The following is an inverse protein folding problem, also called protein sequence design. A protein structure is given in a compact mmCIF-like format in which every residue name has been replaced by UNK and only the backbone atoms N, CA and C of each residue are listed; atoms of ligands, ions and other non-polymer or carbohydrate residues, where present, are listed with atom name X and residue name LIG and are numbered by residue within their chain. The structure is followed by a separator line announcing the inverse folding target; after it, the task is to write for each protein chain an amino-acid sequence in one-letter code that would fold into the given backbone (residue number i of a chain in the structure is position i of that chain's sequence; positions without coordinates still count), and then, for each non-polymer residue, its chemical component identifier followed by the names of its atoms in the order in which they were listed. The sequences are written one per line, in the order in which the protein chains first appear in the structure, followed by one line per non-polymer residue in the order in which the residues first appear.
data_IF_055996571809
#
_entry.id   IF_055996571809
#
_cell.length_a   1.000
_cell.length_b   1.000
_cell.length_c   1.000
_cell.angle_alpha   90.00
_cell.angle_beta   90.00
_cell.angle_gamma   90.00
#
_symmetry.space_group_name_H-M   'P 1'
#
loop_
_entity.id
_entity.type
_entity.pdbx_description
1 polymer ?
#
# COMPACT_ATOMS: atom_id res chain seq x y z
N UNK A 1 -15.99 3.79 -13.90
CA UNK A 1 -14.99 4.67 -13.47
C UNK A 1 -13.47 3.90 -13.51
N UNK A 2 -12.59 4.43 -14.30
CA UNK A 2 -11.35 3.86 -14.83
C UNK A 2 -10.64 3.64 -13.39
N UNK A 3 -9.80 2.88 -13.75
CA UNK A 3 -8.99 2.34 -12.24
C UNK A 3 -7.60 3.61 -12.25
N UNK A 4 -7.54 4.71 -11.74
CA UNK A 4 -6.35 5.57 -11.40
C UNK A 4 -5.64 4.91 -10.84
N UNK A 5 -4.16 4.64 -11.87
CA UNK A 5 -2.30 4.25 -12.31
C UNK A 5 -2.36 4.71 -10.69
N UNK A 6 -2.74 5.82 -9.54
CA UNK A 6 -2.41 6.01 -8.72
C UNK A 6 -3.04 5.36 -7.49
N UNK A 7 -4.49 4.97 -7.66
CA UNK A 7 -4.76 3.79 -6.78
C UNK A 7 -4.42 2.76 -7.25
N UNK A 8 -4.67 1.95 -7.98
CA UNK A 8 -3.74 0.99 -8.40
C UNK A 8 -2.48 0.78 -8.05
N UNK A 9 -2.10 1.67 -8.14
CA UNK A 9 -0.28 1.72 -7.17
C UNK A 9 -0.29 1.47 -5.88
N UNK A 10 -1.13 2.16 -5.04
CA UNK A 10 -1.79 1.98 -3.46
C UNK A 10 -2.21 0.80 -3.07
N UNK A 11 -3.33 0.39 -3.95
CA UNK A 11 -3.85 -0.98 -3.94
C UNK A 11 -3.57 -2.35 -4.33
N UNK A 12 -3.14 -2.17 -5.71
CA UNK A 12 -2.18 -3.91 -6.06
C UNK A 12 -1.87 -4.66 -5.27
N UNK A 13 -0.80 -4.77 -4.52
CA UNK A 13 -0.62 -5.25 -3.32
C UNK A 13 -1.14 -5.58 -2.50
N UNK A 14 -2.24 -5.04 -2.22
CA UNK A 14 -3.37 -5.48 -1.11
C UNK A 14 -4.17 -6.50 -1.88
N UNK A 15 -4.98 -5.87 -3.53
CA UNK A 15 -5.37 -7.20 -4.03
C UNK A 15 -4.95 -8.26 -4.35
N UNK A 16 -3.73 -8.75 -4.91
CA UNK A 16 -3.17 -9.21 -4.90
C UNK A 16 -3.09 -10.12 -3.84
N UNK A 17 -2.59 -9.73 -2.38
CA UNK A 17 -2.22 -10.88 -1.40
C UNK A 17 -3.63 -11.35 -0.48
N UNK A 18 -4.39 -10.13 -0.43
CA UNK A 18 -5.58 -10.32 0.58
C UNK A 18 -6.85 -10.95 -0.06
N UNK A 19 -6.52 -10.50 -1.84
CA UNK A 19 -8.23 -10.98 -2.43
C UNK A 19 -8.99 -9.75 -2.15
N UNK A 20 -9.09 -8.64 -1.49
CA UNK A 20 -9.59 -7.56 -1.46
C UNK A 20 -9.06 -6.15 -1.77
N UNK A 21 -9.70 -5.38 -2.28
CA UNK A 21 -9.26 -4.17 -2.05
C UNK A 21 -10.17 -3.05 -1.40
N UNK A 22 -9.07 -2.37 0.13
CA UNK A 22 -10.06 -1.26 0.93
C UNK A 22 -10.44 -0.38 0.24
N UNK A 23 -11.39 0.59 0.45
CA UNK A 23 -12.12 1.75 -0.25
C UNK A 23 -11.05 3.07 0.66
N UNK A 24 -10.44 3.33 -0.49
CA UNK A 24 -9.35 4.39 -0.57
C UNK A 24 -9.93 5.80 -1.56
N UNK A 25 -10.49 6.71 -0.90
CA UNK A 25 -10.14 7.75 -1.62
C UNK A 25 -8.80 8.70 -2.11
N UNK A 26 -8.74 8.12 -2.97
CA UNK A 26 -7.16 8.84 -3.89
C UNK A 26 -7.68 9.96 -4.50
N UNK A 27 -8.98 10.05 -4.68
CA UNK A 27 -9.51 11.22 -5.66
C UNK A 27 -8.83 12.53 -5.67
N UNK A 28 -8.33 12.91 -4.81
CA UNK A 28 -7.20 14.27 -4.55
C UNK A 28 -5.91 14.01 -5.54
N UNK A 29 -5.62 13.12 -5.98
CA UNK A 29 -4.26 12.91 -6.94
C UNK A 29 -4.94 12.64 -8.43
N UNK A 30 -6.47 12.85 -8.63
CA UNK A 30 -7.08 12.30 -9.75
C UNK A 30 -7.03 13.89 -10.55
N UNK A 31 -7.49 14.73 -9.82
CA UNK A 31 -7.45 16.47 -10.82
C UNK A 31 -5.16 16.43 -10.79
N UNK A 32 -4.70 16.44 -10.20
CA UNK A 32 -3.24 16.71 -10.35
C UNK A 32 -2.87 16.09 -11.78
N UNK A 33 -3.28 15.05 -12.35
CA UNK A 33 -3.46 14.04 -13.28
C UNK A 33 -3.76 14.83 -14.70
N UNK A 34 -4.89 15.27 -14.42
CA UNK A 34 -5.43 16.05 -15.47
C UNK A 34 -5.45 17.34 -15.75
N UNK A 35 -4.69 18.12 -14.95
CA UNK A 35 -4.62 19.25 -14.95
C UNK A 35 -3.02 19.58 -15.84
N UNK A 36 -2.09 18.82 -15.26
CA UNK A 36 -0.84 18.91 -14.92
C UNK A 36 -0.05 18.53 -15.95
N UNK A 37 -0.64 16.84 -15.58
CA UNK A 37 0.76 15.79 -16.44
C UNK A 37 0.36 15.33 -18.01
N UNK A 38 0.12 16.09 -18.70
CA UNK A 38 0.25 15.60 -20.34
C UNK A 38 1.11 15.15 -20.63
N UNK A 39 1.20 13.94 -21.61
CA UNK A 39 2.54 13.59 -22.63
C UNK A 39 3.81 14.79 -22.58
N UNK A 40 3.20 15.94 -22.31
CA UNK A 40 4.62 16.48 -22.48
C UNK A 40 5.72 16.51 -21.01
N UNK A 41 5.56 16.03 -19.95
CA UNK A 41 6.26 15.77 -18.58
C UNK A 41 7.61 15.37 -19.22
N UNK A 42 8.23 14.42 -20.01
CA UNK A 42 9.10 14.34 -19.99
C UNK A 42 10.49 15.43 -20.42
N UNK A 43 9.69 16.40 -20.52
CA UNK A 43 10.41 17.52 -20.91
C UNK A 43 10.06 18.65 -19.95
N UNK A 44 9.56 18.38 -18.94
CA UNK A 44 9.62 19.52 -17.98
C UNK A 44 10.78 19.54 -17.01
N UNK A 45 11.49 20.09 -16.59
CA UNK A 45 12.26 20.21 -15.50
C UNK A 45 12.13 19.63 -14.38
N UNK A 46 12.78 18.92 -13.64
CA UNK A 46 11.98 18.43 -12.20
C UNK A 46 11.88 19.61 -11.08
N UNK A 47 12.87 21.01 -11.46
CA UNK A 47 12.49 21.95 -10.33
C UNK A 47 11.15 22.63 -10.38
N UNK A 48 10.42 22.53 -11.70
CA UNK A 48 9.02 23.21 -11.77
C UNK A 48 7.90 22.64 -11.36
N UNK A 49 8.30 21.40 -10.72
CA UNK A 49 7.43 20.06 -10.02
C UNK A 49 6.37 20.62 -8.66
N UNK A 50 5.70 20.71 -8.19
CA UNK A 50 5.08 21.23 -7.00
C UNK A 50 5.42 19.66 -6.44
N UNK A 51 5.40 19.52 -5.09
CA UNK A 51 5.67 18.04 -4.06
C UNK A 51 4.56 17.26 -4.92
N UNK A 52 3.19 16.96 -5.28
CA UNK A 52 2.44 16.32 -5.48
C UNK A 52 2.89 15.80 -6.81
N UNK A 53 2.59 16.89 -7.59
CA UNK A 53 3.25 16.11 -9.20
C UNK A 53 4.25 15.45 -9.39
N UNK A 54 5.17 15.41 -8.58
CA UNK A 54 6.75 14.81 -8.10
C UNK A 54 6.08 13.46 -7.77
N UNK A 55 5.85 13.26 -7.20
CA UNK A 55 5.05 12.07 -6.24
C UNK A 55 4.10 11.14 -7.05
N UNK A 56 3.06 12.09 -7.72
CA UNK A 56 2.09 11.50 -8.62
C UNK A 56 3.05 11.03 -9.80
N UNK A 57 4.22 11.22 -10.24
CA UNK A 57 5.04 11.24 -11.43
C UNK A 57 5.87 10.32 -10.99
N UNK A 58 6.61 9.87 -10.04
CA UNK A 58 7.44 9.19 -9.42
C UNK A 58 6.44 7.66 -9.35
N UNK A 59 5.49 7.65 -9.09
CA UNK A 59 4.04 6.41 -9.15
C UNK A 59 3.97 5.98 -10.19
N UNK A 60 3.90 7.31 -11.27
CA UNK A 60 3.63 7.01 -12.98
C UNK A 60 4.91 6.05 -13.40
N UNK A 61 6.08 6.51 -13.53
CA UNK A 61 7.38 5.87 -13.80
C UNK A 61 7.24 4.27 -13.30
N UNK A 62 6.91 4.09 -11.87
CA UNK A 62 7.21 2.93 -11.25
C UNK A 62 6.33 2.23 -12.11
N UNK A 63 4.86 2.84 -12.18
CA UNK A 63 4.20 1.60 -13.19
C UNK A 63 4.14 1.53 -14.68
N UNK A 64 4.91 2.46 -15.44
CA UNK A 64 5.34 2.17 -16.81
C UNK A 64 5.86 1.40 -17.31
N UNK A 65 6.65 0.13 -16.43
CA UNK A 65 7.91 -0.36 -16.66
C UNK A 65 7.48 -1.30 -17.77
N UNK A 66 6.17 -1.40 -18.36
CA UNK A 66 5.61 -1.97 -19.49
C UNK A 66 5.60 -1.17 -20.75
N UNK A 67 6.01 -0.07 -20.88
CA UNK A 67 5.64 1.09 -22.10
C UNK A 67 6.85 1.95 -22.24
N UNK A 68 7.75 1.09 -23.42
CA UNK A 68 8.82 1.72 -23.56
C UNK A 68 9.29 2.99 -23.95
N UNK A 69 10.34 2.91 -22.71
CA UNK A 69 10.19 4.25 -22.19
C UNK A 69 11.72 4.07 -21.52
N UNK A 70 12.92 4.27 -21.53
CA UNK A 70 14.30 3.96 -21.20
C UNK A 70 14.31 4.69 -19.86
N UNK A 71 13.57 4.57 -19.19
CA UNK A 71 13.67 5.46 -18.11
C UNK A 71 14.06 4.32 -16.66
N UNK A 72 14.63 4.56 -15.59
CA UNK A 72 15.05 3.23 -14.79
C UNK A 72 14.64 3.59 -13.32
N UNK A 73 14.79 2.84 -12.65
CA UNK A 73 13.72 2.64 -11.33
C UNK A 73 14.96 3.77 -10.81
N UNK A 74 16.35 4.43 -10.88
CA UNK A 74 16.72 5.64 -10.80
C UNK A 74 15.77 6.84 -10.64
N UNK A 75 14.78 7.12 -11.71
CA UNK A 75 14.11 8.11 -12.31
C UNK A 75 13.00 8.18 -11.00
N UNK A 76 12.27 7.45 -10.99
CA UNK A 76 10.93 7.27 -10.32
C UNK A 76 11.95 7.39 -7.92
N UNK A 77 12.80 7.42 -8.22
CA UNK A 77 13.33 7.47 -6.24
C UNK A 77 13.80 9.05 -6.51
N UNK A 78 14.36 9.77 -7.82
CA UNK A 78 14.89 11.13 -8.16
C UNK A 78 13.28 11.81 -7.34
N UNK A 79 12.39 11.10 -8.46
CA UNK A 79 11.13 12.45 -8.34
C UNK A 79 10.38 12.19 -6.76
N UNK A 80 10.50 11.20 -6.17
CA UNK A 80 10.36 11.37 -4.32
C UNK A 80 10.85 11.71 -3.62
N UNK A 81 12.26 11.77 -3.70
CA UNK A 81 13.51 12.67 -3.34
C UNK A 81 12.68 14.13 -3.45
N UNK A 82 12.38 14.99 -4.55
CA UNK A 82 11.81 15.69 -5.02
C UNK A 82 10.30 16.05 -4.37
N UNK A 83 9.58 14.96 -4.37
CA UNK A 83 8.80 15.20 -3.21
C UNK A 83 8.96 15.95 -1.92
N UNK A 84 9.97 14.54 -1.32
CA UNK A 84 9.96 15.35 -0.07
C UNK A 84 10.69 16.41 0.30
N UNK A 85 11.55 16.77 -0.21
CA UNK A 85 12.32 18.42 -0.21
C UNK A 85 11.15 19.39 -0.21
N UNK A 86 10.06 18.97 -0.54
CA UNK A 86 8.83 20.21 -0.98
C UNK A 86 7.99 20.09 -0.02
N UNK A 87 7.66 19.01 0.70
CA UNK A 87 6.57 18.51 1.72
C UNK A 87 7.50 19.45 3.44
N UNK A 88 7.34 20.53 3.20
CA UNK A 88 7.83 20.94 4.32
C UNK A 88 6.76 21.23 5.52
N UNK A 89 5.33 21.41 5.14
CA UNK A 89 4.05 21.89 6.29
C UNK A 89 2.73 21.09 5.98
N UNK A 90 2.85 19.84 5.17
CA UNK A 90 1.23 19.58 5.27
C UNK A 90 1.40 17.86 5.82
N UNK A 91 0.53 17.70 6.61
CA UNK A 91 -0.25 16.63 7.72
C UNK A 91 -0.42 15.46 6.66
N UNK A 92 -1.65 15.27 5.73
CA UNK A 92 -2.05 14.50 4.88
C UNK A 92 -1.31 13.81 4.06
N UNK A 93 -0.70 15.00 3.05
CA UNK A 93 0.11 14.53 2.21
C UNK A 93 1.61 14.15 2.17
N UNK A 94 1.83 14.62 3.66
CA UNK A 94 3.19 13.46 4.34
C UNK A 94 2.40 12.26 4.38
N UNK A 95 1.52 11.57 5.13
CA UNK A 95 0.99 10.54 5.05
C UNK A 95 1.11 9.35 3.55
N UNK A 96 0.81 10.03 2.65
CA UNK A 96 0.60 9.40 0.93
C UNK A 96 1.75 9.64 0.62
N UNK A 97 3.12 10.88 0.56
CA UNK A 97 4.27 10.29 0.84
C UNK A 97 5.09 9.21 1.33
N UNK A 98 5.14 9.27 2.79
CA UNK A 98 5.57 7.89 3.51
C UNK A 98 4.86 6.48 3.12
N UNK A 99 3.48 6.65 2.69
CA UNK A 99 2.97 5.30 2.27
C UNK A 99 3.74 4.88 0.61
N UNK A 100 3.46 5.85 -0.30
CA UNK A 100 4.48 5.65 -1.68
C UNK A 100 5.93 5.16 -0.88
N UNK A 101 6.89 5.95 -0.62
CA UNK A 101 8.24 4.95 0.18
C UNK A 101 7.87 3.97 0.64
N UNK A 102 7.48 3.44 1.17
CA UNK A 102 6.67 2.23 2.04
C UNK A 102 6.64 0.93 0.82
N UNK A 103 5.78 1.37 0.14
CA UNK A 103 5.37 0.79 -0.78
C UNK A 103 6.71 0.30 -2.14
N UNK A 104 7.30 1.41 -2.68
CA UNK A 104 8.67 1.28 -3.69
C UNK A 104 9.57 0.16 -3.28
N UNK A 105 10.00 0.61 -1.52
CA UNK A 105 10.90 0.00 -1.21
C UNK A 105 10.56 -1.67 -0.89
N UNK A 106 9.39 -1.65 -0.70
CA UNK A 106 9.04 -3.49 -0.60
C UNK A 106 8.75 -3.79 -1.88
N UNK A 107 8.49 -3.07 -3.01
CA UNK A 107 8.41 -3.69 -4.63
C UNK A 107 9.73 -3.81 -4.62
N UNK A 108 10.67 -3.19 -4.58
CA UNK A 108 11.83 -2.89 -4.95
C UNK A 108 12.72 -4.50 -3.97
N UNK A 109 12.14 -4.53 -2.99
CA UNK A 109 12.63 -5.42 -2.28
C UNK A 109 12.13 -7.25 -2.59
N UNK A 110 11.17 -7.20 -3.49
CA UNK A 110 10.56 -8.11 -3.79
C UNK A 110 11.47 -8.69 -5.55
N UNK A 111 12.13 -7.86 -5.92
CA UNK A 111 13.37 -8.06 -7.37
C UNK A 111 14.61 -8.56 -6.52
N UNK A 112 15.20 -8.44 -5.05
CA UNK A 112 15.85 -8.84 -4.59
C UNK A 112 16.58 -10.00 -4.53
N UNK A 113 17.36 -10.53 -5.32
CA UNK A 113 17.70 -11.87 -5.32
C UNK A 113 18.54 -12.58 -3.41
N UNK A 114 19.40 -11.60 -3.47
CA UNK A 114 20.12 -12.08 -1.87
C UNK A 114 19.39 -11.68 -0.31
N UNK A 115 18.73 -12.39 0.13
CA UNK A 115 18.18 -12.13 1.36
C UNK A 115 18.81 -11.27 2.48
N UNK A 116 19.85 -10.92 2.42
CA UNK A 116 21.02 -10.01 3.46
C UNK A 116 20.28 -8.56 2.84
N UNK A 117 20.67 -8.35 2.10
CA UNK A 117 20.21 -7.16 0.95
C UNK A 117 18.44 -6.55 0.98
N UNK A 118 17.84 -7.80 0.96
CA UNK A 118 16.59 -7.86 0.42
C UNK A 118 15.81 -7.35 1.85
N UNK A 119 16.45 -7.92 3.18
CA UNK A 119 15.81 -7.47 4.45
C UNK A 119 15.81 -6.35 4.97
N UNK A 120 17.33 -5.65 4.13
CA UNK A 120 17.57 -4.10 4.44
C UNK A 120 16.82 -3.05 4.16
N UNK A 121 16.54 -3.48 2.88
CA UNK A 121 15.58 -2.21 2.19
C UNK A 121 14.10 -2.98 3.09
N UNK A 122 13.40 -3.75 3.31
CA UNK A 122 12.45 -4.32 3.51
C UNK A 122 12.30 -3.51 5.01
N UNK A 123 13.54 -3.40 5.40
CA UNK A 123 13.15 -2.47 7.11
C UNK A 123 13.36 -0.99 6.85
N UNK A 124 13.49 -0.78 5.40
CA UNK A 124 13.43 0.19 4.87
C UNK A 124 11.68 1.19 4.82
N UNK A 125 11.67 0.05 3.81
CA UNK A 125 10.00 -0.04 3.63
C UNK A 125 9.22 0.13 4.62
N UNK A 126 9.46 -0.54 5.89
CA UNK A 126 9.19 -0.81 7.27
C UNK A 126 8.80 0.71 7.93
N UNK A 127 9.88 1.08 8.27
CA UNK A 127 10.19 2.82 8.62
C UNK A 127 9.54 3.60 8.10
N UNK A 128 9.46 3.53 6.43
CA UNK A 128 8.08 4.73 5.79
C UNK A 128 6.74 4.31 6.12
N UNK A 129 6.41 3.23 5.96
CA UNK A 129 5.37 2.87 6.97
C UNK A 129 4.96 3.31 8.28
N UNK A 130 6.30 2.83 8.71
CA UNK A 130 5.58 3.31 10.33
C UNK A 130 5.36 4.54 10.83
N UNK A 131 6.10 5.98 9.62
CA UNK A 131 5.86 6.97 9.66
C UNK A 131 4.26 7.31 9.13
N UNK A 132 4.34 6.65 8.28
CA UNK A 132 2.49 7.03 7.60
C UNK A 132 1.64 6.61 8.74
N UNK A 133 1.34 5.46 9.22
CA UNK A 133 0.56 5.40 10.58
C UNK A 133 1.22 6.59 11.05
N UNK A 134 1.86 6.58 11.92
CA UNK A 134 2.05 7.92 12.94
C UNK A 134 1.42 9.02 12.57
N UNK A 135 1.20 9.24 11.43
CA UNK A 135 0.37 10.56 10.80
C UNK A 135 -1.27 10.50 11.02
N UNK A 136 -1.36 8.74 10.87
CA UNK A 136 -3.10 8.81 10.75
C UNK A 136 -3.27 7.21 11.24
N UNK A 137 -2.88 6.80 12.12
CA UNK A 137 -3.25 5.41 12.81
C UNK A 137 -4.52 4.54 11.88
N UNK A 138 -5.69 4.98 12.10
CA UNK A 138 -6.91 4.26 11.26
C UNK A 138 -6.89 3.99 10.35
N UNK A 139 -5.55 4.10 9.61
CA UNK A 139 -6.07 3.58 8.50
C UNK A 139 -5.54 2.11 7.74
N UNK A 140 -6.92 1.65 7.00
CA UNK A 140 -7.20 -0.01 6.98
C UNK A 140 -5.70 -0.18 6.24
N UNK A 141 -5.98 0.32 5.16
CA UNK A 141 -4.77 0.70 3.94
C UNK A 141 -3.11 0.16 4.63
N UNK A 142 -2.41 1.66 4.88
CA UNK A 142 -1.62 1.54 5.34
C UNK A 142 -1.43 0.30 6.82
N UNK A 143 -2.28 -0.23 7.09
CA UNK A 143 -2.13 -1.25 7.96
C UNK A 143 -2.23 -2.73 7.65
N UNK A 144 -2.63 -3.04 6.26
CA UNK A 144 -2.46 -3.64 5.43
C UNK A 144 -1.43 -4.30 5.07
N UNK A 145 -0.69 -3.03 4.49
CA UNK A 145 0.80 -3.08 3.80
C UNK A 145 1.96 -2.98 4.56
N UNK A 146 1.67 -2.88 6.51
CA UNK A 146 2.06 -3.01 7.59
C UNK A 146 2.46 -5.04 7.36
N UNK A 147 1.75 -5.45 7.33
CA UNK A 147 1.35 -6.89 7.70
C UNK A 147 2.12 -7.79 6.68
N UNK A 148 1.92 -7.04 5.41
CA UNK A 148 2.81 -7.56 4.37
C UNK A 148 4.08 -7.15 4.56
N UNK A 149 5.17 -6.58 5.29
CA UNK A 149 5.56 -6.30 5.28
C UNK A 149 6.50 -7.00 6.44
N UNK A 150 5.68 -7.53 7.60
CA UNK A 150 5.74 -8.40 8.67
C UNK A 150 5.81 -9.72 8.17
N UNK A 151 4.93 -10.38 6.96
CA UNK A 151 5.12 -11.70 6.36
C UNK A 151 6.42 -11.35 5.48
N UNK A 152 6.78 -10.46 4.80
CA UNK A 152 8.22 -10.50 4.22
C UNK A 152 9.13 -10.53 5.29
N UNK A 153 9.31 -10.35 6.34
CA UNK A 153 10.51 -10.63 7.13
C UNK A 153 10.08 -11.51 8.15
N UNK A 154 9.47 -12.95 7.69
CA UNK A 154 9.69 -13.93 8.27
C UNK A 154 8.55 -13.52 9.81
N UNK A 155 8.04 -12.88 10.25
CA UNK A 155 7.78 -12.02 11.33
C UNK A 155 5.92 -12.49 11.17
N UNK A 156 5.72 -13.61 11.05
CA UNK A 156 4.35 -14.25 11.11
C UNK A 156 3.71 -14.15 12.56
N UNK A 157 3.87 -14.15 13.36
CA UNK A 157 3.13 -13.28 14.96
C UNK A 157 2.79 -12.27 15.18
N UNK A 158 3.50 -11.52 14.26
CA UNK A 158 3.38 -9.86 14.29
C UNK A 158 2.05 -9.73 13.35
N UNK A 159 2.47 -9.95 12.20
CA UNK A 159 1.32 -10.05 11.24
C UNK A 159 -0.10 -10.45 11.32
N UNK A 160 0.17 -11.75 12.03
CA UNK A 160 -1.54 -12.30 12.53
C UNK A 160 -1.81 -11.26 13.54
N UNK A 161 -1.26 -11.10 14.71
CA UNK A 161 -1.68 -9.95 16.00
C UNK A 161 -2.25 -8.69 15.38
N UNK A 162 -1.52 -8.10 14.00
CA UNK A 162 -2.02 -6.88 13.44
C UNK A 162 -3.68 -7.47 12.69
N UNK A 163 -3.40 -8.66 11.71
CA UNK A 163 -4.86 -8.26 11.45
C UNK A 163 -5.99 -8.96 12.33
N UNK A 164 -5.80 -9.79 13.14
CA UNK A 164 -6.89 -9.88 14.20
C UNK A 164 -7.03 -8.66 14.70
N UNK A 165 -6.28 -7.52 15.28
CA UNK A 165 -6.78 -6.23 15.74
C UNK A 165 -7.33 -5.51 14.91
N UNK A 166 -6.57 -5.35 13.00
CA UNK A 166 -7.80 -5.31 12.36
C UNK A 166 -9.30 -5.69 12.12
N UNK A 167 -9.21 -6.99 12.02
CA UNK A 167 -10.35 -7.58 12.34
C UNK A 167 -11.13 -7.55 13.18
N UNK A 168 -10.88 -7.08 14.55
CA UNK A 168 -12.10 -6.66 15.67
C UNK A 168 -12.43 -5.28 15.34
N UNK A 169 -11.39 -4.54 14.95
CA UNK A 169 -11.83 -3.19 14.66
C UNK A 169 -12.53 -2.62 13.69
N UNK A 170 -12.07 -2.99 12.57
CA UNK A 170 -13.12 -3.25 11.78
C UNK A 170 -14.29 -3.97 11.06
N UNK A 171 -14.46 -4.93 11.85
CA UNK A 171 -15.19 -5.73 11.56
C UNK A 171 -15.54 -6.34 9.94
N UNK A 172 -14.24 -6.83 9.27
CA UNK A 172 -14.60 -6.86 8.25
C UNK A 172 -14.59 -8.55 7.80
N UNK A 173 -15.23 -9.08 7.02
CA UNK A 173 -15.91 -10.18 6.84
C UNK A 173 -14.31 -10.67 5.45
N UNK A 174 -13.67 -9.72 5.09
CA UNK A 174 -12.88 -10.07 3.95
C UNK A 174 -11.15 -10.61 5.34
N UNK A 175 -11.29 -9.38 6.03
CA UNK A 175 -10.04 -9.97 6.77
C UNK A 175 -10.44 -11.29 7.86
N UNK A 176 -11.51 -11.36 7.98
CA UNK A 176 -11.79 -13.05 8.80
C UNK A 176 -11.63 -13.82 7.95
N UNK A 177 -11.84 -13.61 6.83
CA UNK A 177 -11.83 -15.20 5.66
C UNK A 177 -10.24 -15.49 5.47
N UNK A 178 -9.24 -14.11 5.60
CA UNK A 178 -7.75 -14.10 5.29
C UNK A 178 -7.40 -15.03 6.98
N UNK A 179 -7.80 -14.64 8.17
CA UNK A 179 -7.31 -15.15 9.30
C UNK A 179 -8.08 -16.87 9.23
N UNK A 180 -8.84 -17.35 9.03
CA UNK A 180 -9.15 -18.28 8.57
C UNK A 180 -8.39 -19.08 7.64
N UNK A 181 -8.29 -18.41 6.34
CA UNK A 181 -7.33 -19.30 5.75
C UNK A 181 -5.90 -19.48 6.64
N UNK A 182 -5.18 -18.89 6.94
CA UNK A 182 -4.02 -18.73 7.78
C UNK A 182 -3.81 -19.66 8.58
N UNK A 183 -4.79 -19.82 9.81
CA UNK A 183 -5.03 -20.63 10.66
C UNK A 183 -5.67 -22.27 10.73
N UNK A 184 -6.24 -21.99 9.41
CA UNK A 184 -6.20 -23.44 8.63
C UNK A 184 -5.09 -24.42 8.42
N UNK A 185 -4.15 -23.54 7.07
CA UNK A 185 -2.82 -23.60 6.90
C UNK A 185 -1.82 -23.94 8.43
N UNK A 186 -2.12 -23.55 9.57
CA UNK A 186 -1.50 -23.78 10.63
C UNK A 186 -1.85 -25.05 11.48
N UNK A 187 -2.89 -25.75 10.84
CA UNK A 187 -3.69 -26.37 11.95
C UNK A 187 -4.28 -26.07 13.16
N UNK A 188 -4.77 -25.21 13.20
CA UNK A 188 -5.57 -25.26 14.02
C UNK A 188 -6.88 -24.46 13.80
N UNK A 189 -7.55 -25.81 13.75
CA UNK A 189 -8.97 -25.76 13.26
C UNK A 189 -10.19 -25.25 14.02
N UNK A 190 -10.27 -25.38 15.42
CA UNK A 190 -11.36 -24.76 15.90
C UNK A 190 -10.93 -23.24 15.79
N UNK A 191 -9.62 -22.48 15.88
CA UNK A 191 -9.27 -20.99 15.55
C UNK A 191 -9.75 -20.69 14.39
N UNK A 192 -9.67 -21.66 13.69
CA UNK A 192 -10.25 -21.15 11.52
C UNK A 192 -11.77 -21.09 11.77
N UNK A 193 -12.42 -22.25 12.45
CA UNK A 193 -13.74 -22.54 12.50
C UNK A 193 -14.59 -21.25 13.10
N UNK A 194 -13.84 -20.82 14.38
CA UNK A 194 -14.43 -19.02 15.01
C UNK A 194 -14.54 -18.19 13.74
N UNK A 195 -13.40 -17.56 13.16
CA UNK A 195 -12.99 -16.74 12.22
C UNK A 195 -13.96 -17.28 11.08
N UNK A 196 -14.42 -18.22 10.60
CA UNK A 196 -15.44 -18.68 9.51
C UNK A 196 -16.79 -18.38 9.98
N UNK A 197 -17.24 -18.72 11.49
CA UNK A 197 -18.32 -18.62 11.39
C UNK A 197 -18.58 -16.58 11.98
N UNK A 198 -17.69 -16.35 12.33
CA UNK A 198 -17.75 -14.68 12.12
C UNK A 198 -18.15 -13.93 10.88
N UNK A 199 -17.05 -14.59 9.67
CA UNK A 199 -17.26 -14.16 8.81
C UNK A 199 -19.04 -14.10 7.77
N UNK A 200 -19.48 -15.63 8.47
CA UNK A 200 -20.96 -15.71 8.09
C UNK A 200 -21.49 -15.06 8.74
N UNK A 201 -21.14 -14.55 10.18
CA UNK A 201 -22.80 -13.91 10.59
C UNK A 201 -22.70 -12.80 10.20
N UNK A 202 -21.66 -11.78 9.36
CA UNK A 202 -21.43 -10.75 8.83
C UNK A 202 -22.36 -11.25 7.66
N UNK A 203 -22.22 -11.84 6.73
CA UNK A 203 -23.85 -11.98 5.56
C UNK A 203 -24.77 -12.25 5.91
N UNK A 204 -24.92 -12.48 6.97
CA UNK A 204 -26.22 -13.02 6.94
C UNK A 204 -27.11 -11.29 7.67
N UNK A 205 -26.20 -10.58 7.97
CA UNK A 205 -26.77 -9.47 8.77
C UNK A 205 -26.77 -8.01 7.53
N UNK A 206 -26.22 -8.48 6.19
CA UNK A 206 -26.09 -7.34 4.97
C UNK A 206 -27.17 -8.09 4.35
N UNK A 207 -27.65 -9.47 4.61
CA UNK A 207 -28.93 -9.79 4.06
C UNK A 207 -29.92 -9.82 4.43
N UNK A 208 -29.96 -9.02 5.80
CA UNK A 208 -31.17 -8.76 6.84
C UNK A 208 -31.46 -7.38 6.32
N UNK A 209 -30.59 -6.69 5.94
CA UNK A 209 -29.98 -5.00 6.33
C UNK A 209 -30.78 -4.46 4.72
N UNK A 210 -30.82 -5.21 3.45
CA UNK A 210 -31.13 -4.73 2.34
C UNK A 210 -32.68 -5.29 1.43
#
# INVERSE_FOLDING_TARGET
MRENSVNKFYTENIGKYFGFIPKSDFNKFDSILESSISHKWKNIHPSYLSSREALVLGIKIMNSHDEVCGFKDHDAHEMFDLALKNFKEAGEDRKHYSLAMGIFYFRNSLQITDRSKQVKVIRLAKHYIDEAISVKEDCLLTRLHLVLIHVAMDNMSMAVSELVKLGREMNDRNIYNVLFHIYEKLGHENIALFYNLKASKLNTEFHLAA
#
